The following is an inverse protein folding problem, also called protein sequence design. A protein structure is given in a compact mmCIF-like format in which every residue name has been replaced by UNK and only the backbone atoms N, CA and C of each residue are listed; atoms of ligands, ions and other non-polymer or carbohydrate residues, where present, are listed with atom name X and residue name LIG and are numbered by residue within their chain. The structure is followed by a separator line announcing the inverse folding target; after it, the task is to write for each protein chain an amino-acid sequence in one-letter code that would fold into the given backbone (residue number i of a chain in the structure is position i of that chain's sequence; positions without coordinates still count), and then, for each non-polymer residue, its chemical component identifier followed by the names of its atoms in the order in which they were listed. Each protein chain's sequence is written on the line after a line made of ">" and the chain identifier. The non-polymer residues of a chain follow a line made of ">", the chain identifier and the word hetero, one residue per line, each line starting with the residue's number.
data_IF_141032475477
#
_entry.id   IF_141032475477
#
_cell.length_a   1.000
_cell.length_b   1.000
_cell.length_c   1.000
_cell.angle_alpha   90.00
_cell.angle_beta   90.00
_cell.angle_gamma   90.00
#
_symmetry.space_group_name_H-M   'P 1'
#
loop_
_entity.id
_entity.type
_entity.pdbx_description
1 polymer ?
#
# COMPACT_ATOMS: atom_id res chain seq x y z
N UNK A 1 -16.63 -3.67 6.44
CA UNK A 1 -15.60 -3.02 6.53
C UNK A 1 -14.50 -3.90 7.27
N UNK A 2 -13.08 -4.23 7.14
CA UNK A 2 -12.30 -4.74 7.67
C UNK A 2 -11.18 -3.26 8.01
N UNK A 3 -10.72 -3.20 9.55
CA UNK A 3 -10.35 -2.22 9.96
C UNK A 3 -8.81 -2.42 10.11
N UNK A 4 -7.81 -1.90 9.86
CA UNK A 4 -6.26 -2.26 9.88
C UNK A 4 -5.54 -0.39 10.34
N UNK A 5 -4.47 -0.93 10.95
CA UNK A 5 -3.96 0.01 11.11
C UNK A 5 -2.32 0.42 10.48
N UNK A 6 -2.02 1.45 9.67
CA UNK A 6 -1.18 1.74 9.00
C UNK A 6 -0.08 2.89 10.30
N UNK A 7 0.84 1.89 9.93
CA UNK A 7 2.39 2.28 10.87
C UNK A 7 3.13 3.65 10.39
N UNK A 8 3.35 4.78 10.54
CA UNK A 8 4.26 5.85 10.20
C UNK A 8 5.81 5.38 10.17
N UNK A 9 6.66 6.22 9.58
CA UNK A 9 7.89 5.63 9.68
C UNK A 9 8.97 6.63 10.67
N UNK A 10 8.01 6.16 11.77
CA UNK A 10 9.03 6.52 12.99
C UNK A 10 10.16 5.60 13.22
N UNK A 11 11.80 6.07 12.96
CA UNK A 11 12.46 5.34 13.47
C UNK A 11 12.76 5.37 15.46
N UNK A 12 11.98 6.19 16.23
CA UNK A 12 12.25 6.28 17.25
C UNK A 12 11.17 5.83 17.52
N UNK A 13 10.88 5.07 19.19
CA UNK A 13 9.43 4.68 19.52
C UNK A 13 8.87 3.07 18.89
N UNK A 14 9.61 2.62 17.50
CA UNK A 14 9.07 1.35 17.35
C UNK A 14 8.57 0.85 18.55
N UNK A 15 9.69 0.24 19.18
CA UNK A 15 8.78 -0.94 20.19
C UNK A 15 7.28 -0.14 21.24
N UNK A 16 7.14 0.83 21.32
CA UNK A 16 6.19 1.66 21.91
C UNK A 16 5.07 1.71 20.95
N UNK A 17 5.62 2.01 19.54
CA UNK A 17 4.40 1.64 18.75
C UNK A 17 3.46 0.06 18.52
N UNK A 18 4.34 -0.83 18.82
CA UNK A 18 4.12 -2.39 18.52
C UNK A 18 3.40 -2.51 19.74
N UNK A 19 3.60 -2.01 21.19
CA UNK A 19 3.17 -2.52 22.17
C UNK A 19 1.25 -1.74 21.99
N UNK A 20 1.28 -0.36 21.23
CA UNK A 20 -0.20 0.21 20.93
C UNK A 20 -1.17 -0.67 19.99
N UNK A 21 -0.48 -1.49 19.00
CA UNK A 21 -0.42 -2.55 18.28
C UNK A 21 -1.19 -3.66 18.69
N UNK A 22 -0.16 -3.70 20.07
CA UNK A 22 -1.27 -5.23 21.00
C UNK A 22 -2.46 -4.93 21.34
N UNK A 23 -2.44 -3.82 22.01
CA UNK A 23 -4.19 -2.84 22.16
C UNK A 23 -4.89 -2.97 21.25
N UNK A 24 -4.70 -2.62 19.94
CA UNK A 24 -5.41 -2.31 18.89
C UNK A 24 -5.34 -3.82 18.92
N UNK A 25 -5.02 -4.51 18.67
CA UNK A 25 -5.24 -6.07 18.52
C UNK A 25 -6.69 -6.64 19.40
N UNK A 26 -6.17 -6.34 20.43
CA UNK A 26 -7.03 -6.64 21.99
C UNK A 26 -8.49 -6.16 21.20
N UNK A 27 -8.43 -5.00 20.85
CA UNK A 27 -9.37 -3.83 20.98
C UNK A 27 -10.53 -4.60 19.28
N UNK A 28 -10.11 -5.69 18.19
CA UNK A 28 -10.73 -5.91 17.32
C UNK A 28 -10.28 -5.59 16.08
N UNK A 29 -8.75 -4.78 15.74
CA UNK A 29 -7.93 -4.40 14.65
C UNK A 29 -7.77 -5.86 14.10
N UNK A 30 -7.58 -5.68 12.57
CA UNK A 30 -7.46 -6.83 12.05
C UNK A 30 -6.18 -6.86 10.80
N UNK A 31 -5.86 -5.93 10.62
CA UNK A 31 -4.77 -5.79 9.88
C UNK A 31 -3.67 -4.71 10.33
N UNK A 32 -2.46 -4.95 10.54
CA UNK A 32 -1.40 -3.77 10.52
C UNK A 32 -0.47 -3.53 9.45
N UNK A 33 -0.24 -2.64 8.56
CA UNK A 33 0.27 -1.92 7.38
C UNK A 33 1.88 -1.96 7.83
N UNK A 34 2.68 -2.40 7.42
CA UNK A 34 4.04 -1.66 7.57
C UNK A 34 5.00 -0.78 6.31
N UNK A 35 5.31 0.34 6.34
CA UNK A 35 5.65 0.87 4.95
C UNK A 35 6.95 0.73 5.21
N UNK A 36 7.39 0.51 4.03
CA UNK A 36 9.12 0.86 3.22
C UNK A 36 8.86 1.73 1.92
N UNK A 37 9.90 2.68 2.42
CA UNK A 37 10.42 3.57 1.04
C UNK A 37 11.82 3.78 0.96
N UNK A 38 12.67 4.81 1.19
CA UNK A 38 14.07 5.00 1.87
C UNK A 38 13.97 5.29 2.91
N UNK A 39 13.40 4.33 4.17
CA UNK A 39 13.44 4.26 5.78
C UNK A 39 14.20 3.13 5.91
N UNK A 40 13.46 2.75 7.12
CA UNK A 40 14.03 1.14 7.35
C UNK A 40 13.23 0.15 6.74
N UNK A 41 13.84 -1.09 6.64
CA UNK A 41 13.24 -2.01 5.98
C UNK A 41 12.12 -2.58 6.55
N UNK A 42 11.34 -3.07 5.91
CA UNK A 42 10.09 -3.41 6.87
C UNK A 42 9.89 -4.79 7.17
N UNK A 43 10.98 -5.77 6.55
CA UNK A 43 11.00 -6.94 6.91
C UNK A 43 10.85 -7.23 8.33
N UNK A 44 12.20 -6.45 9.26
CA UNK A 44 12.60 -6.67 10.45
C UNK A 44 12.04 -5.88 11.50
N UNK A 45 11.40 -4.82 11.03
CA UNK A 45 9.69 -4.44 11.74
C UNK A 45 8.65 -5.39 11.69
N UNK A 46 8.17 -6.02 10.46
CA UNK A 46 7.15 -7.33 10.12
C UNK A 46 7.29 -8.18 11.47
N UNK A 47 8.41 -8.81 11.13
CA UNK A 47 9.31 -9.70 12.20
C UNK A 47 8.87 -9.58 13.72
N UNK A 48 9.25 -8.24 14.05
CA UNK A 48 9.12 -8.00 15.21
C UNK A 48 7.37 -7.74 15.50
N UNK A 49 6.82 -7.00 14.94
CA UNK A 49 5.10 -7.38 15.03
C UNK A 49 4.87 -8.83 14.84
N UNK A 50 5.47 -9.21 14.07
CA UNK A 50 4.88 -10.93 13.97
C UNK A 50 4.76 -11.36 15.71
N UNK A 51 6.21 -11.18 16.19
CA UNK A 51 6.49 -11.86 17.51
C UNK A 51 5.38 -11.51 19.00
N UNK A 52 5.14 -10.55 18.39
CA UNK A 52 4.36 -9.51 19.90
C UNK A 52 2.91 -9.49 19.39
N UNK A 53 2.50 -9.82 18.42
CA UNK A 53 1.04 -10.34 17.94
C UNK A 53 0.37 -11.69 18.09
N UNK A 54 -1.01 -11.69 17.72
CA UNK A 54 -1.12 -13.06 17.84
C UNK A 54 -1.98 -13.72 16.59
N UNK A 55 -2.96 -12.74 15.70
CA UNK A 55 -4.40 -12.87 15.62
C UNK A 55 -4.06 -11.77 14.11
N UNK A 56 -3.61 -10.72 14.20
CA UNK A 56 -3.53 -9.67 13.39
C UNK A 56 -2.62 -9.79 12.35
N UNK A 57 -3.74 -9.66 10.91
CA UNK A 57 -3.00 -9.99 9.61
C UNK A 57 -1.55 -8.70 9.78
N UNK A 58 -0.71 -8.92 8.88
CA UNK A 58 0.43 -8.20 8.78
C UNK A 58 1.07 -8.13 7.20
N UNK A 59 0.91 -7.01 6.82
CA UNK A 59 1.40 -6.65 5.43
C UNK A 59 2.60 -5.33 5.31
N UNK A 60 2.82 -5.94 4.19
CA UNK A 60 4.26 -4.66 3.72
C UNK A 60 3.26 -3.76 3.24
N UNK A 61 3.70 -2.36 3.14
CA UNK A 61 3.10 -1.00 3.12
C UNK A 61 3.64 -0.05 2.17
N UNK A 62 4.60 -0.45 1.43
CA UNK A 62 5.07 -1.57 0.05
C UNK A 62 6.83 -1.93 0.42
N UNK A 63 6.82 -3.09 0.04
CA UNK A 63 8.24 -3.96 -0.52
C UNK A 63 8.06 -3.42 -1.91
N UNK A 64 9.20 -2.73 -2.23
CA UNK A 64 9.64 -2.44 -3.88
C UNK A 64 9.96 -3.25 -4.43
N UNK A 65 9.53 -3.35 -5.85
CA UNK A 65 9.72 -3.98 -6.62
C UNK A 65 11.21 -4.05 -7.12
N UNK A 66 12.08 -3.26 -7.34
CA UNK A 66 13.01 -2.88 -7.75
C UNK A 66 14.51 -3.44 -6.58
N UNK A 67 14.27 -3.24 -5.01
CA UNK A 67 14.94 -3.32 -4.21
C UNK A 67 15.70 -5.00 -3.66
N UNK A 68 15.11 -5.84 -4.02
CA UNK A 68 14.85 -7.41 -3.90
C UNK A 68 14.93 -8.52 -5.04
N UNK A 69 15.96 -9.42 -5.50
CA UNK A 69 15.50 -10.43 -6.25
C UNK A 69 14.00 -10.50 -6.21
N UNK A 70 13.31 -11.19 -7.53
CA UNK A 70 11.95 -12.09 -7.34
C UNK A 70 11.92 -13.07 -6.23
N UNK A 71 13.30 -13.86 -6.67
CA UNK A 71 13.08 -15.03 -5.17
C UNK A 71 13.34 -15.21 -3.92
N UNK A 72 14.30 -14.15 -3.80
CA UNK A 72 14.20 -13.56 -2.44
C UNK A 72 12.91 -12.77 -2.01
N UNK A 73 12.74 -11.92 -2.76
CA UNK A 73 10.62 -11.61 -2.45
C UNK A 73 10.00 -12.38 -1.77
N UNK A 74 9.95 -13.79 -2.67
CA UNK A 74 9.23 -14.69 -2.08
C UNK A 74 9.66 -15.93 -0.76
N UNK A 75 11.04 -15.40 -0.44
CA UNK A 75 11.77 -15.79 0.60
C UNK A 75 11.32 -15.01 1.61
N UNK A 76 11.40 -13.99 1.74
CA UNK A 76 11.17 -12.77 2.57
C UNK A 76 9.43 -12.82 2.78
N UNK A 77 8.84 -13.22 1.95
CA UNK A 77 7.27 -13.56 1.98
C UNK A 77 6.88 -14.97 2.92
N UNK A 78 7.44 -15.85 2.67
CA UNK A 78 7.42 -17.05 3.14
C UNK A 78 7.96 -17.19 4.60
N UNK A 79 9.27 -16.39 4.73
CA UNK A 79 9.45 -16.15 6.10
C UNK A 79 8.50 -15.52 7.43
N UNK A 80 8.15 -14.45 6.82
CA UNK A 80 7.11 -13.90 7.28
C UNK A 80 5.67 -14.43 7.54
N UNK A 81 5.30 -15.45 6.87
CA UNK A 81 4.25 -15.84 6.82
C UNK A 81 4.27 -17.01 7.80
N UNK A 82 5.52 -17.91 8.12
CA UNK A 82 6.45 -18.75 8.92
C UNK A 82 6.01 -18.66 10.47
N UNK A 83 6.94 -17.17 10.10
CA UNK A 83 7.06 -16.91 11.61
C UNK A 83 6.05 -15.96 12.26
N UNK A 84 4.91 -15.67 11.51
CA UNK A 84 4.16 -15.13 12.04
C UNK A 84 2.60 -16.17 11.74
N UNK A 85 2.63 -17.15 11.92
CA UNK A 85 2.29 -18.71 11.79
C UNK A 85 0.83 -18.47 10.77
N UNK A 86 1.01 -17.67 9.37
CA UNK A 86 0.12 -17.79 8.28
C UNK A 86 -0.59 -16.66 8.52
N UNK A 87 0.13 -15.76 8.79
CA UNK A 87 -0.81 -14.01 8.99
C UNK A 87 -0.50 -13.00 8.26
N UNK A 88 1.04 -13.29 7.52
CA UNK A 88 1.33 -12.77 6.53
C UNK A 88 0.41 -12.40 5.24
N UNK A 89 0.79 -11.37 4.60
CA UNK A 89 0.15 -10.86 3.02
C UNK A 89 1.24 -9.30 2.63
N UNK A 90 1.63 -9.97 1.09
CA UNK A 90 3.15 -9.54 0.56
C UNK A 90 2.49 -8.27 -0.02
N UNK A 91 2.31 -7.13 0.76
CA UNK A 91 2.08 -5.89 0.15
C UNK A 91 3.53 -5.31 -1.20
N UNK A 92 3.00 -5.30 -2.29
CA UNK A 92 4.21 -4.83 -3.05
C UNK A 92 3.59 -3.91 -4.26
N UNK A 93 4.52 -3.02 -4.50
CA UNK A 93 4.90 -1.64 -5.03
C UNK A 93 5.92 -1.58 -6.01
N UNK A 94 5.56 -0.60 -7.42
CA UNK A 94 6.58 -0.25 -8.40
C UNK A 94 7.83 0.97 -7.61
N UNK A 95 7.02 1.77 -6.25
CA UNK A 95 7.32 3.06 -6.13
C UNK A 95 7.65 4.13 -6.94
N UNK A 96 8.64 5.05 -6.56
CA UNK A 96 8.89 5.98 -7.48
C UNK A 96 9.96 6.35 -8.29
N UNK A 97 9.98 6.79 -9.65
CA UNK A 97 11.65 7.08 -10.35
C UNK A 97 12.77 6.89 -9.56
N UNK A 98 12.65 8.20 -8.57
CA UNK A 98 13.38 9.05 -7.46
C UNK A 98 13.69 8.22 -6.68
N UNK A 99 13.23 7.68 -5.72
CA UNK A 99 13.41 6.25 -4.90
C UNK A 99 14.57 5.17 -5.74
N UNK A 100 13.32 4.89 -6.53
CA UNK A 100 14.18 3.22 -7.48
C UNK A 100 15.66 3.81 -7.82
N UNK A 101 15.74 4.73 -8.86
CA UNK A 101 16.95 5.50 -9.29
C UNK A 101 18.21 5.85 -8.67
N UNK A 102 17.16 7.10 -7.26
CA UNK A 102 18.47 8.31 -6.67
C UNK A 102 18.20 7.45 -5.70
N UNK A 103 17.54 6.52 -4.81
CA UNK A 103 18.15 5.55 -3.45
C UNK A 103 18.73 4.73 -4.23
N UNK A 104 18.34 3.39 -4.66
CA UNK A 104 18.33 2.19 -4.95
C UNK A 104 19.60 1.99 -6.13
N UNK A 105 19.59 2.90 -6.78
CA UNK A 105 20.69 2.87 -8.11
C UNK A 105 20.38 1.87 -9.09
N UNK A 106 19.08 1.55 -9.47
CA UNK A 106 18.70 0.54 -10.34
C UNK A 106 17.68 1.24 -10.79
N UNK A 107 17.99 1.23 -12.50
CA UNK A 107 16.76 1.61 -13.34
C UNK A 107 15.45 1.45 -13.33
N UNK A 108 14.48 2.56 -13.03
CA UNK A 108 13.01 2.14 -13.01
C UNK A 108 12.44 2.02 -14.29
N UNK A 109 12.05 1.33 -14.68
CA UNK A 109 11.72 0.39 -16.27
C UNK A 109 10.83 -0.89 -16.28
N UNK A 110 10.02 -0.81 -16.87
CA UNK A 110 8.89 -1.91 -16.85
C UNK A 110 8.70 -2.26 -16.17
N UNK A 111 7.64 -1.15 -15.12
CA UNK A 111 7.54 -1.62 -13.75
C UNK A 111 6.04 -2.75 -13.91
N UNK A 112 5.14 -2.94 -14.81
CA UNK A 112 4.04 -3.72 -15.02
C UNK A 112 4.43 -4.98 -15.34
N UNK A 113 4.98 -5.24 -16.15
CA UNK A 113 5.65 -6.36 -16.78
C UNK A 113 6.86 -7.18 -15.41
N UNK A 114 7.59 -6.27 -14.69
CA UNK A 114 8.17 -7.05 -13.75
C UNK A 114 7.44 -7.25 -12.68
N UNK A 115 6.26 -6.55 -12.32
CA UNK A 115 5.37 -6.85 -11.19
C UNK A 115 4.84 -8.17 -11.52
N UNK A 116 4.03 -8.53 -12.49
CA UNK A 116 3.43 -9.37 -13.37
C UNK A 116 4.65 -11.02 -12.89
N UNK A 117 5.57 -10.88 -13.95
CA UNK A 117 6.83 -12.04 -13.60
C UNK A 117 6.87 -11.78 -11.84
N UNK A 118 7.24 -11.15 -11.16
CA UNK A 118 7.75 -11.20 -10.07
C UNK A 118 6.26 -11.79 -9.35
N UNK A 119 5.05 -11.61 -9.23
CA UNK A 119 4.15 -12.74 -8.74
C UNK A 119 3.88 -14.04 -9.10
N UNK A 120 4.13 -14.15 -10.16
CA UNK A 120 4.63 -15.69 -10.95
C UNK A 120 5.61 -16.04 -10.37
N UNK A 121 6.64 -15.76 -10.34
CA UNK A 121 7.83 -16.22 -9.51
C UNK A 121 7.69 -16.27 -8.15
N UNK A 122 6.51 -15.61 -7.65
CA UNK A 122 6.51 -15.82 -5.88
C UNK A 122 5.67 -16.80 -5.93
N UNK A 123 4.67 -16.83 -6.29
CA UNK A 123 3.52 -18.03 -6.45
C UNK A 123 4.18 -19.73 -6.46
N UNK A 124 5.48 -19.91 -7.62
CA UNK A 124 5.87 -21.20 -8.22
C UNK A 124 6.64 -21.50 -6.48
N UNK A 125 7.73 -20.15 -6.11
CA UNK A 125 8.65 -20.97 -4.83
C UNK A 125 7.72 -20.80 -3.86
N UNK A 126 6.63 -20.53 -3.33
CA UNK A 126 5.55 -20.83 -2.46
C UNK A 126 5.09 -22.22 -2.34
N UNK A 127 4.43 -22.80 -3.58
CA UNK A 127 4.08 -24.10 -4.18
C UNK A 127 5.20 -25.29 -3.89
N UNK A 128 6.45 -24.39 -3.46
CA UNK A 128 7.80 -25.07 -3.53
C UNK A 128 7.75 -26.21 -4.92
N UNK A 129 7.99 -25.50 -6.01
CA UNK A 129 8.38 -25.97 -7.46
C UNK A 129 9.66 -25.91 -7.23
N UNK A 130 10.05 -26.36 -8.58
CA UNK A 130 11.68 -25.95 -9.01
C UNK A 130 11.33 -24.97 -9.29
N UNK A 131 11.90 -24.23 -9.50
CA UNK A 131 11.35 -22.29 -10.24
C UNK A 131 11.84 -22.19 -11.30
N UNK A 132 11.59 -22.20 -12.50
CA UNK A 132 11.48 -21.99 -13.90
C UNK A 132 10.60 -20.67 -14.20
N UNK A 133 11.13 -19.60 -14.48
CA UNK A 133 10.91 -18.53 -15.06
C UNK A 133 11.93 -18.04 -16.19
N UNK A 134 11.13 -17.83 -17.50
CA UNK A 134 11.69 -17.52 -18.74
C UNK A 134 11.06 -16.03 -19.72
N UNK A 135 11.06 -14.90 -18.35
CA UNK A 135 10.54 -14.01 -18.44
C UNK A 135 11.06 -12.88 -19.42
N UNK A 136 10.98 -11.94 -19.77
CA UNK A 136 11.68 -10.75 -19.96
C UNK A 136 12.60 -10.34 -19.51
N UNK A 137 12.32 -9.64 -18.37
CA UNK A 137 12.94 -9.21 -17.23
C UNK A 137 13.48 -9.83 -16.13
N UNK A 138 13.18 -11.03 -15.48
CA UNK A 138 14.12 -11.96 -15.54
C UNK A 138 14.05 -13.42 -15.84
N UNK A 139 15.00 -14.47 -15.98
CA UNK A 139 15.07 -15.35 -16.09
C UNK A 139 16.01 -16.04 -14.99
N UNK A 140 15.22 -17.40 -14.28
CA UNK A 140 15.54 -17.95 -13.30
C UNK A 140 15.12 -19.67 -13.49
N UNK A 141 16.49 -20.49 -13.81
CA UNK A 141 17.70 -20.30 -13.73
C UNK A 141 18.27 -19.14 -14.87
N UNK A 142 19.52 -18.41 -14.49
CA UNK A 142 20.20 -17.96 -15.26
C UNK A 142 20.31 -19.07 -16.87
N UNK A 143 20.08 -18.42 -18.37
CA UNK A 143 20.47 -19.49 -18.96
C UNK A 143 21.76 -19.56 -19.54
N UNK A 144 22.52 -20.99 -20.23
CA UNK A 144 23.85 -21.12 -20.63
C UNK A 144 24.22 -20.27 -21.35
N UNK A 145 25.33 -19.42 -20.88
CA UNK A 145 26.48 -18.78 -21.03
C UNK A 145 26.58 -17.78 -20.87
N UNK A 146 25.02 -17.23 -19.70
CA UNK A 146 25.18 -16.04 -18.86
C UNK A 146 25.77 -16.90 -17.23
N UNK A 147 26.70 -15.67 -16.54
CA UNK A 147 27.36 -16.23 -15.22
C UNK A 147 28.10 -17.63 -15.72
N UNK A 148 28.20 -18.27 -14.67
CA UNK A 148 28.98 -19.52 -14.70
C UNK A 148 28.80 -20.50 -15.54
N UNK A 149 27.31 -20.62 -15.49
CA UNK A 149 26.56 -21.68 -16.39
C UNK A 149 25.90 -22.87 -15.70
N UNK A 150 26.54 -22.33 -14.00
CA UNK A 150 26.07 -23.91 -12.96
C UNK A 150 24.49 -23.47 -12.63
N UNK A 151 24.09 -22.62 -13.22
CA UNK A 151 22.81 -22.43 -12.45
C UNK A 151 21.68 -23.67 -12.84
N UNK A 152 21.00 -23.92 -11.77
CA UNK A 152 19.94 -25.21 -12.14
C UNK A 152 18.63 -24.68 -11.29
N UNK A 153 17.15 -25.18 -11.77
CA UNK A 153 16.13 -24.87 -10.74
C UNK A 153 16.42 -25.41 -9.48
N UNK A 154 16.41 -24.44 -8.16
CA UNK A 154 15.84 -24.73 -7.59
C UNK A 154 14.59 -24.61 -6.59
N UNK A 155 14.28 -25.34 -5.55
CA UNK A 155 13.24 -25.16 -4.82
C UNK A 155 13.41 -24.63 -3.16
N UNK A 156 13.16 -23.92 -3.01
CA UNK A 156 12.38 -23.99 -1.27
C UNK A 156 12.92 -25.22 -0.41
N UNK A 157 14.29 -24.62 0.50
CA UNK A 157 14.52 -25.91 1.40
C UNK A 157 13.50 -26.36 2.43
N UNK A 158 12.74 -25.27 2.93
CA UNK A 158 11.61 -25.27 3.87
C UNK A 158 10.29 -25.44 3.33
N UNK A 159 9.18 -26.29 4.05
CA UNK A 159 7.89 -25.95 3.84
C UNK A 159 7.35 -24.67 3.84
N UNK A 160 6.64 -23.88 3.27
CA UNK A 160 5.60 -22.90 3.19
C UNK A 160 4.67 -23.24 4.51
N UNK A 161 3.98 -22.11 5.22
CA UNK A 161 2.96 -22.65 5.90
C UNK A 161 1.56 -22.89 4.72
N UNK A 162 2.01 -21.90 3.85
CA UNK A 162 0.75 -22.10 3.26
C UNK A 162 1.44 -22.15 1.41
N UNK A 163 0.83 -22.76 0.48
CA UNK A 163 1.31 -22.75 -0.86
C UNK A 163 0.76 -21.24 -1.05
N UNK A 164 0.11 -20.68 -1.02
CA UNK A 164 -0.06 -19.55 -1.39
C UNK A 164 -0.53 -18.62 -0.56
N UNK A 165 0.27 -17.49 -0.41
CA UNK A 165 0.63 -16.29 0.14
C UNK A 165 -0.29 -15.04 -0.24
N UNK A 166 -1.60 -14.04 -0.01
CA UNK A 166 -1.98 -13.21 -0.36
C UNK A 166 -0.79 -12.24 -0.65
N UNK A 167 -1.41 -11.83 -2.48
CA UNK A 167 -0.30 -10.12 -2.78
C UNK A 167 -1.47 -9.37 -2.45
N UNK A 168 -0.68 -8.28 -2.41
CA UNK A 168 -1.74 -6.77 -2.42
C UNK A 168 -0.71 -5.76 -3.20
N UNK A 169 -1.37 -5.79 -4.57
CA UNK A 169 -0.53 -4.44 -5.12
C UNK A 169 -0.89 -3.56 -5.07
N UNK A 170 0.00 -2.10 -4.71
CA UNK A 170 -0.54 -1.03 -4.88
C UNK A 170 -0.23 -0.35 -6.16
N UNK A 171 -1.69 0.17 -6.77
CA UNK A 171 -1.77 0.49 -7.84
C UNK A 171 -2.60 1.82 -7.84
N UNK A 172 -2.40 3.04 -8.78
CA UNK A 172 -3.04 4.06 -8.76
C UNK A 172 -3.30 4.45 -10.35
N UNK A 173 -2.57 3.89 -11.43
CA UNK A 173 -2.94 3.98 -12.91
C UNK A 173 -3.54 3.27 -13.60
N UNK A 174 -4.64 3.33 -14.35
CA UNK A 174 -5.50 2.55 -15.01
C UNK A 174 -5.22 1.17 -15.38
N UNK A 175 -3.54 0.71 -16.02
CA UNK A 175 -3.65 -0.47 -16.57
C UNK A 175 -2.63 -1.09 -15.32
N UNK A 176 -2.17 -0.15 -14.57
CA UNK A 176 -1.81 -1.41 -13.03
C UNK A 176 -2.80 -1.73 -12.31
N UNK A 177 -4.13 -0.84 -12.32
CA UNK A 177 -4.67 -1.03 -11.33
C UNK A 177 -5.73 -2.27 -11.86
N UNK A 178 -6.11 -2.47 -13.49
CA UNK A 178 -6.31 -3.28 -13.94
C UNK A 178 -5.74 -4.63 -14.23
N UNK A 179 -4.47 -4.70 -14.10
CA UNK A 179 -3.19 -5.78 -13.80
C UNK A 179 -3.77 -6.61 -12.44
N UNK A 180 -3.69 -5.46 -11.03
CA UNK A 180 -4.25 -5.47 -9.94
C UNK A 180 -5.63 -6.57 -9.64
N UNK A 181 -6.35 -5.84 -10.57
CA UNK A 181 -7.37 -6.89 -10.27
C UNK A 181 -7.42 -8.19 -10.98
N UNK A 182 -6.84 -8.40 -12.26
CA UNK A 182 -6.73 -10.10 -13.02
C UNK A 182 -5.57 -10.46 -11.38
N UNK A 183 -4.39 -10.35 -11.25
CA UNK A 183 -3.21 -11.04 -10.51
C UNK A 183 -3.23 -11.27 -9.58
N UNK A 184 -4.11 -10.01 -8.21
CA UNK A 184 -3.66 -10.05 -7.03
C UNK A 184 -4.69 -10.66 -6.27
N UNK A 185 -4.78 -10.45 -4.98
CA UNK A 185 -5.53 -10.92 -3.47
C UNK A 185 -6.02 -9.68 -3.50
N UNK A 186 -5.37 -8.47 -3.27
CA UNK A 186 -5.84 -7.01 -2.90
C UNK A 186 -5.21 -6.16 -4.39
N UNK A 187 -5.83 -5.06 -3.97
CA UNK A 187 -5.86 -4.10 -4.62
C UNK A 187 -5.42 -2.55 -3.75
N UNK A 188 -4.33 -2.04 -3.14
CA UNK A 188 -3.95 -0.81 -2.68
C UNK A 188 -3.99 0.58 -3.25
N UNK A 189 -5.25 1.34 -2.98
CA UNK A 189 -4.74 2.76 -3.52
C UNK A 189 -4.63 4.15 -2.59
N UNK A 190 -3.26 4.82 -2.95
CA UNK A 190 -3.60 6.24 -2.73
C UNK A 190 -5.03 7.32 -2.64
N UNK A 191 -4.98 7.88 -1.95
CA UNK A 191 -5.92 8.71 -1.48
C UNK A 191 -6.90 8.74 -3.21
N UNK A 192 -7.62 7.28 -2.06
CA UNK A 192 -9.23 7.18 -2.13
C UNK A 192 -10.21 8.55 -2.50
N UNK A 193 -10.84 8.55 -2.86
CA UNK A 193 -11.81 9.72 -3.59
C UNK A 193 -13.15 8.94 -3.57
N UNK A 194 -13.89 8.63 -2.39
CA UNK A 194 -15.53 7.73 -2.74
C UNK A 194 -16.07 8.07 -3.78
N UNK A 195 -16.65 9.61 -3.82
CA UNK A 195 -17.33 10.03 -4.72
C UNK A 195 -17.13 9.99 -6.14
N UNK A 196 -15.93 9.87 -6.15
CA UNK A 196 -15.16 9.82 -7.85
C UNK A 196 -14.47 8.57 -8.14
N UNK A 197 -14.54 7.80 -6.86
CA UNK A 197 -13.64 6.42 -7.30
C UNK A 197 -14.35 5.68 -8.65
N UNK A 198 -15.73 5.35 -8.76
CA UNK A 198 -16.32 4.89 -9.82
C UNK A 198 -15.89 5.49 -11.47
N UNK A 199 -15.60 6.35 -11.40
CA UNK A 199 -15.20 7.35 -12.60
C UNK A 199 -13.94 7.25 -13.27
N UNK A 200 -13.32 6.97 -11.81
CA UNK A 200 -11.35 6.63 -12.16
C UNK A 200 -11.71 5.03 -12.34
N UNK A 201 -11.56 4.44 -11.62
CA UNK A 201 -11.61 2.99 -11.59
C UNK A 201 -12.59 1.97 -12.08
N UNK A 202 -13.92 2.23 -12.23
CA UNK A 202 -14.76 0.98 -12.41
C UNK A 202 -14.11 0.05 -13.52
N UNK A 203 -13.72 1.05 -15.12
CA UNK A 203 -13.50 0.57 -15.93
C UNK A 203 -12.63 -0.58 -15.86
N UNK A 204 -11.32 0.17 -15.19
CA UNK A 204 -9.90 -0.77 -15.08
C UNK A 204 -9.97 -1.81 -14.28
N UNK A 205 -11.38 -1.71 -12.72
CA UNK A 205 -10.98 -3.30 -12.32
C UNK A 205 -12.28 -3.93 -12.48
N UNK A 206 -13.06 -3.67 -13.57
CA UNK A 206 -13.87 -4.52 -14.98
C UNK A 206 -13.36 -5.32 -15.54
N UNK A 207 -12.36 -4.44 -16.02
CA UNK A 207 -11.53 -5.25 -17.08
C UNK A 207 -10.37 -6.20 -16.56
N UNK A 208 -9.83 -6.23 -15.49
CA UNK A 208 -8.81 -7.08 -14.89
C UNK A 208 -9.91 -8.15 -14.11
N UNK A 209 -11.14 -8.08 -13.56
CA UNK A 209 -12.00 -8.95 -12.77
C UNK A 209 -12.34 -9.73 -14.02
N UNK A 210 -12.62 -9.24 -15.54
CA UNK A 210 -12.85 -10.51 -16.63
C UNK A 210 -11.84 -11.49 -16.90
N UNK A 211 -10.56 -11.02 -16.56
CA UNK A 211 -9.62 -11.87 -16.90
C UNK A 211 -8.88 -12.44 -15.30
N UNK A 212 -9.49 -12.27 -14.18
CA UNK A 212 -9.27 -12.90 -12.88
C UNK A 212 -9.78 -14.11 -12.69
N UNK A 213 -8.24 -14.94 -12.17
CA UNK A 213 -8.54 -16.81 -12.11
C UNK A 213 -9.68 -16.36 -11.01
N UNK A 214 -11.25 -17.40 -10.86
CA UNK A 214 -11.75 -17.41 -9.71
C UNK A 214 -11.23 -17.96 -8.02
N UNK A 215 -10.35 -18.52 -7.84
CA UNK A 215 -9.47 -18.63 -7.37
C UNK A 215 -8.91 -18.02 -6.08
N UNK A 216 -9.08 -16.75 -7.11
CA UNK A 216 -8.30 -15.81 -6.52
C UNK A 216 -9.11 -15.49 -4.90
N UNK A 217 -10.43 -15.52 -5.29
CA UNK A 217 -12.00 -15.02 -4.42
C UNK A 217 -12.18 -13.53 -5.23
N UNK A 218 -12.66 -12.41 -4.35
CA UNK A 218 -12.82 -11.42 -4.24
C UNK A 218 -11.57 -10.19 -4.47
N UNK A 219 -11.74 -9.51 -4.89
CA UNK A 219 -10.33 -8.55 -4.59
C UNK A 219 -10.99 -7.92 -3.16
N UNK A 220 -9.93 -8.18 -2.51
CA UNK A 220 -9.81 -6.93 -1.35
C UNK A 220 -9.34 -5.32 -1.65
N UNK A 221 -10.08 -3.81 -1.08
CA UNK A 221 -9.93 -3.04 -1.84
C UNK A 221 -9.28 -2.61 -0.30
N UNK A 222 -8.56 -2.07 -0.53
CA UNK A 222 -7.99 -1.58 0.51
C UNK A 222 -7.68 0.42 0.71
N UNK A 223 -7.62 0.73 1.22
CA UNK A 223 -7.42 2.17 1.21
C UNK A 223 -6.79 3.11 2.63
N UNK A 224 -6.19 3.54 2.22
CA UNK A 224 -5.32 4.64 3.84
C UNK A 224 -5.74 5.65 3.79
N UNK A 225 -6.29 6.37 4.85
CA UNK A 225 -6.69 7.60 5.56
C UNK A 225 -6.39 8.03 7.46
N UNK A 226 -6.02 9.03 7.27
CA UNK A 226 -5.77 9.95 8.23
C UNK A 226 -7.25 9.80 9.37
N UNK A 227 -6.85 9.66 10.46
CA UNK A 227 -8.35 9.56 11.04
C UNK A 227 -8.37 10.59 12.61
N UNK A 228 -9.21 10.94 12.75
CA UNK A 228 -9.54 11.61 14.15
C UNK A 228 -11.11 11.89 14.16
N UNK A 229 -11.57 11.80 15.37
CA UNK A 229 -12.88 12.36 15.63
C UNK A 229 -12.79 13.71 16.70
N UNK A 230 -13.21 14.67 16.18
CA UNK A 230 -12.93 15.58 17.03
C UNK A 230 -13.93 16.80 16.34
N UNK A 231 -14.13 17.39 16.91
CA UNK A 231 -15.49 18.71 16.71
C UNK A 231 -14.31 19.71 16.27
N UNK A 232 -13.06 20.00 16.60
CA UNK A 232 -12.01 20.98 15.94
C UNK A 232 -11.08 19.96 14.73
N UNK A 233 -11.96 20.06 13.46
CA UNK A 233 -10.49 19.08 12.96
C UNK A 233 -9.43 20.52 11.96
N UNK A 234 -9.91 21.49 11.76
CA UNK A 234 -8.61 22.74 11.30
C UNK A 234 -7.35 22.17 11.16
N UNK A 235 -6.58 21.89 12.26
CA UNK A 235 -5.34 21.86 11.86
C UNK A 235 -4.71 20.64 11.72
N UNK A 236 -5.70 19.03 11.52
CA UNK A 236 -5.33 17.88 11.16
C UNK A 236 -5.75 17.75 9.80
N UNK A 237 -6.96 18.58 9.40
CA UNK A 237 -7.09 18.39 7.88
C UNK A 237 -6.03 19.84 7.41
N UNK A 238 -5.27 20.52 7.73
CA UNK A 238 -3.99 21.15 7.09
C UNK A 238 -3.17 20.55 7.21
N UNK A 239 -3.19 20.05 8.33
CA UNK A 239 -1.52 18.95 7.90
C UNK A 239 -1.72 17.69 6.70
N UNK A 240 -3.17 17.36 6.80
CA UNK A 240 -3.68 16.27 5.31
C UNK A 240 -2.94 17.12 4.19
N UNK A 241 -3.57 18.57 4.24
CA UNK A 241 -3.45 19.77 2.97
C UNK A 241 -2.07 19.48 2.43
N UNK A 242 -1.47 19.74 3.38
CA UNK A 242 -0.03 19.53 3.23
C UNK A 242 0.69 18.14 2.71
N UNK A 243 0.10 17.64 2.91
CA UNK A 243 0.76 15.73 2.22
C UNK A 243 0.11 15.94 1.39
N UNK A 244 -1.19 16.38 1.38
CA UNK A 244 -1.72 16.04 -0.41
C UNK A 244 -0.70 16.65 -1.12
N UNK A 245 -0.46 18.23 -1.02
CA UNK A 245 0.21 19.06 -1.64
C UNK A 245 1.77 18.28 -1.94
N UNK A 246 2.36 18.31 -0.95
CA UNK A 246 3.53 17.13 -1.28
C UNK A 246 3.46 16.08 -2.39
N UNK A 247 2.57 15.43 -2.13
CA UNK A 247 2.35 14.25 -3.12
C UNK A 247 1.92 14.91 -4.47
N UNK A 248 1.01 15.42 -4.48
CA UNK A 248 0.45 16.15 -6.03
C UNK A 248 1.61 17.22 -6.25
N UNK A 249 2.81 17.91 -5.95
CA UNK A 249 3.19 18.75 -6.26
C UNK A 249 4.94 18.32 -6.36
N UNK A 250 5.62 17.26 -5.06
CA UNK A 250 6.79 17.24 -4.91
C UNK A 250 6.96 15.86 -5.25
N UNK A 251 5.95 14.53 -5.26
CA UNK A 251 6.63 13.18 -5.17
C UNK A 251 6.40 12.55 -6.54
N UNK A 252 7.69 13.49 -7.51
CA UNK A 252 7.53 13.00 -8.49
C UNK A 252 8.54 14.49 -9.76
N UNK A 253 8.46 13.83 -10.85
CA UNK A 253 8.99 14.71 -11.85
C UNK A 253 7.94 15.50 -12.53
N UNK A 254 8.15 16.80 -13.21
CA UNK A 254 7.09 17.16 -13.44
C UNK A 254 6.27 16.54 -14.77
N UNK A 255 7.07 15.85 -15.17
CA UNK A 255 6.22 15.02 -16.32
C UNK A 255 6.23 13.65 -16.22
N UNK A 256 6.08 13.41 -14.43
CA UNK A 256 6.03 11.94 -14.19
C UNK A 256 5.74 12.29 -12.51
N UNK A 257 4.51 12.03 -12.09
CA UNK A 257 3.79 12.30 -11.03
C UNK A 257 2.66 11.34 -10.84
N UNK A 258 2.42 10.41 -10.40
CA UNK A 258 1.33 9.33 -10.16
C UNK A 258 0.14 10.23 -9.14
N UNK A 259 0.41 10.83 -8.17
CA UNK A 259 -0.45 11.31 -7.44
C UNK A 259 -0.75 12.50 -8.19
N UNK A 260 -0.13 13.48 -8.90
CA UNK A 260 -1.10 14.46 -9.24
C UNK A 260 -1.44 13.97 -10.78
N UNK A 261 -1.48 13.35 -11.61
CA UNK A 261 -1.92 12.16 -12.25
C UNK A 261 -3.30 11.64 -12.23
N UNK A 262 -3.52 11.31 -10.88
CA UNK A 262 -4.57 10.50 -10.32
C UNK A 262 -5.72 11.73 -10.04
N UNK A 263 -5.29 13.16 -9.47
CA UNK A 263 -6.06 14.04 -8.85
C UNK A 263 -6.67 14.85 -10.00
N UNK A 264 -5.86 14.60 -11.21
CA UNK A 264 -6.52 15.45 -12.73
C UNK A 264 -7.38 14.40 -13.17
N UNK A 265 -7.88 12.75 -13.22
CA UNK A 265 -8.72 12.09 -12.99
C UNK A 265 -9.58 11.69 -12.36
N UNK A 266 -9.38 12.74 -11.07
CA UNK A 266 -10.68 13.17 -10.18
C UNK A 266 -10.96 14.19 -10.74
N UNK A 267 -10.83 15.21 -11.72
CA UNK A 267 -11.10 16.14 -12.73
C UNK A 267 -11.24 17.27 -11.46
N UNK A 268 -9.52 17.22 -11.12
CA UNK A 268 -9.28 18.88 -10.81
C UNK A 268 -8.02 19.06 -11.36
N UNK A 269 -7.83 18.82 -12.73
CA UNK A 269 -6.96 18.99 -13.45
C UNK A 269 -6.04 20.38 -13.23
N UNK A 270 -6.80 21.54 -13.21
CA UNK A 270 -6.33 23.05 -13.22
C UNK A 270 -5.60 22.90 -11.53
N UNK A 271 -6.19 22.66 -10.83
CA UNK A 271 -5.35 22.38 -9.14
C UNK A 271 -4.24 21.40 -9.48
N UNK A 272 -4.61 20.34 -9.94
CA UNK A 272 -3.18 19.57 -9.33
C UNK A 272 -1.93 20.36 -10.56
N UNK A 273 -2.36 20.97 -11.45
CA UNK A 273 -1.71 21.88 -12.48
C UNK A 273 -0.75 22.94 -11.34
N UNK A 274 -1.82 24.10 -11.16
CA UNK A 274 -1.15 24.91 -9.94
C UNK A 274 -0.50 24.52 -8.54
N UNK A 275 -0.82 23.08 -8.18
CA UNK A 275 -0.06 22.96 -7.02
C UNK A 275 1.28 22.20 -7.14
N UNK A 276 1.00 21.92 -8.11
CA UNK A 276 2.43 20.86 -8.77
C UNK A 276 3.45 22.54 -9.05
N UNK A 277 2.77 23.33 -9.96
CA UNK A 277 3.38 24.69 -10.41
C UNK A 277 4.16 25.29 -8.75
N UNK A 278 3.14 25.77 -7.86
CA UNK A 278 3.98 26.26 -6.65
C UNK A 278 4.73 25.43 -5.90
N UNK A 279 4.45 24.02 -6.11
CA UNK A 279 5.48 23.11 -5.09
C UNK A 279 7.19 23.04 -5.70
N UNK A 280 6.75 23.12 -7.07
CA UNK A 280 8.40 22.99 -7.84
C UNK A 280 9.10 24.53 -7.94
N UNK A 281 8.19 25.68 -7.56
CA UNK A 281 9.22 26.83 -7.19
C UNK A 281 8.98 27.09 -5.84
N UNK A 282 9.16 26.48 -5.50
CA UNK A 282 9.06 26.56 -3.53
C UNK A 282 8.50 27.40 -2.49
N UNK A 283 6.79 27.65 -3.91
CA UNK A 283 5.49 28.64 -3.07
C UNK A 283 5.00 27.37 -2.15
N UNK A 284 5.63 26.73 -1.31
CA UNK A 284 4.89 25.66 -0.34
C UNK A 284 3.25 26.22 -0.19
N UNK A 285 2.97 27.46 0.60
CA UNK A 285 1.99 27.70 1.34
C UNK A 285 0.91 28.31 0.13
N UNK A 286 1.48 28.49 -1.10
CA UNK A 286 0.68 28.40 -2.17
C UNK A 286 0.11 26.91 -2.82
N UNK A 287 0.94 26.50 -2.83
CA UNK A 287 0.79 25.17 -2.98
C UNK A 287 -0.66 24.49 -2.19
N UNK A 288 -0.54 24.53 -0.90
CA UNK A 288 -1.50 23.91 -0.15
C UNK A 288 -2.44 24.73 -0.03
N UNK A 289 -2.64 25.91 -0.10
CA UNK A 289 -4.01 26.62 -0.29
C UNK A 289 -4.42 26.40 -1.84
N UNK A 290 -4.01 25.85 -2.88
CA UNK A 290 -4.25 25.10 -3.49
C UNK A 290 -4.95 23.90 -3.89
N UNK A 291 -4.99 23.27 -2.97
CA UNK A 291 -5.58 21.90 -2.48
C UNK A 291 -7.37 22.28 -2.12
N UNK A 292 -8.22 21.29 -3.23
CA UNK A 292 -9.47 21.80 -3.21
C UNK A 292 -9.89 21.19 -1.94
N UNK A 293 -11.05 21.76 -1.11
CA UNK A 293 -11.40 21.62 0.23
C UNK A 293 -12.18 20.04 0.18
N UNK A 294 -13.13 19.67 -1.08
CA UNK A 294 -13.19 18.38 -1.15
C UNK A 294 -12.77 17.34 -0.87
N UNK A 295 -11.65 17.27 -1.80
CA UNK A 295 -10.40 16.60 -1.88
C UNK A 295 -9.99 16.28 -0.36
N UNK A 296 -9.54 17.41 0.09
CA UNK A 296 -8.76 16.95 1.62
C UNK A 296 -9.90 16.23 2.76
N UNK A 297 -11.28 16.48 2.53
CA UNK A 297 -12.43 15.96 3.16
C UNK A 297 -12.71 14.70 3.33
N UNK A 298 -12.80 14.47 1.37
CA UNK A 298 -13.17 13.47 1.24
C UNK A 298 -12.47 11.95 1.09
N UNK A 299 -11.09 12.47 1.22
CA UNK A 299 -9.75 11.38 1.36
C UNK A 299 -9.29 11.58 2.73
N UNK A 300 -10.11 11.94 3.97
CA UNK A 300 -9.62 11.88 5.28
C UNK A 300 -10.99 11.06 6.28
N UNK A 301 -10.90 10.76 7.53
CA UNK A 301 -11.89 10.32 8.17
C UNK A 301 -11.95 11.39 9.24
N UNK A 302 -11.85 12.68 9.36
CA UNK A 302 -11.22 13.76 10.34
C UNK A 302 -12.34 14.37 10.30
N UNK A 303 -13.12 14.92 11.48
CA UNK A 303 -14.07 15.55 12.24
C UNK A 303 -15.06 15.06 13.08
N UNK A 304 -16.53 15.35 13.36
CA UNK A 304 -17.39 15.29 13.98
C UNK A 304 -17.83 13.28 13.80
N UNK A 305 -18.48 12.47 14.61
CA UNK A 305 -18.19 11.31 14.85
C UNK A 305 -19.69 11.06 14.01
N UNK A 306 -20.62 12.18 13.26
CA UNK A 306 -21.52 11.70 12.60
C UNK A 306 -21.05 12.00 11.07
N UNK A 307 -20.35 12.76 11.19
CA UNK A 307 -19.12 13.27 10.16
C UNK A 307 -18.72 11.54 9.22
N UNK A 308 -17.74 11.13 10.61
CA UNK A 308 -16.79 9.66 10.09
C UNK A 308 -17.88 8.99 9.55
N UNK A 309 -18.96 8.54 10.54
CA UNK A 309 -19.81 7.96 10.44
C UNK A 309 -20.33 7.39 8.50
N UNK A 310 -20.65 8.90 8.44
CA UNK A 310 -21.14 9.01 6.70
C UNK A 310 -20.20 8.72 5.89
N UNK A 311 -18.84 9.15 6.31
CA UNK A 311 -17.53 8.92 5.37
C UNK A 311 -17.13 7.21 5.27
N UNK A 312 -17.42 6.51 6.55
CA UNK A 312 -17.28 4.95 6.71
C UNK A 312 -18.42 4.81 5.38
N UNK A 313 -19.52 5.01 5.95
CA UNK A 313 -20.64 4.32 4.45
C UNK A 313 -20.16 4.58 3.15
N UNK A 314 -19.61 5.93 2.99
CA UNK A 314 -19.28 6.23 1.29
C UNK A 314 -18.21 5.49 0.88
N UNK A 315 -17.41 5.77 1.78
CA UNK A 315 -15.74 4.49 1.53
C UNK A 315 -16.30 2.86 1.52
N UNK A 316 -17.34 2.19 2.05
CA UNK A 316 -17.92 1.02 2.00
C UNK A 316 -18.96 1.07 0.57
N UNK A 317 -19.84 1.85 0.61
CA UNK A 317 -20.65 2.05 -0.98
C UNK A 317 -19.67 2.17 -1.94
N UNK A 318 -18.71 2.68 -2.16
CA UNK A 318 -18.05 2.80 -3.08
C UNK A 318 -16.98 1.45 -3.38
N UNK A 319 -16.89 0.65 -2.38
CA UNK A 319 -16.42 -0.62 -2.85
C UNK A 319 -15.35 -0.46 -2.23
N UNK A 320 -14.47 0.05 -0.88
CA UNK A 320 -13.45 -0.56 -0.11
C UNK A 320 -14.20 -1.79 0.95
N UNK A 321 -13.17 -2.62 1.26
CA UNK A 321 -13.15 -3.57 1.84
C UNK A 321 -12.43 -3.51 3.23
N UNK A 322 -11.28 -3.04 3.15
CA UNK A 322 -10.40 -3.00 4.47
C UNK A 322 -9.70 -1.46 4.09
N UNK A 323 -9.72 -1.15 5.42
CA UNK A 323 -9.44 0.47 5.74
C UNK A 323 -8.33 0.31 7.02
N UNK A 324 -7.79 0.90 6.09
CA UNK A 324 -6.43 0.97 6.56
C UNK A 324 -5.84 3.09 7.72
N UNK A 325 -6.12 2.92 8.40
CA UNK A 325 -6.35 4.16 9.12
C UNK A 325 -4.66 4.59 10.02
N UNK A 326 -4.72 5.88 9.96
CA UNK A 326 -3.83 6.53 10.86
C UNK A 326 -4.17 7.86 11.45
N UNK A 327 -4.45 6.64 13.20
CA UNK A 327 -4.87 8.12 13.75
C UNK A 327 -4.06 9.09 14.59
N UNK A 328 -4.74 10.55 14.36
CA UNK A 328 -3.71 11.07 14.40
C UNK A 328 -3.59 12.16 16.02
N UNK A 329 -4.71 10.88 16.98
CA UNK A 329 -4.52 11.41 18.39
C UNK A 329 -3.22 11.79 18.88
N UNK A 330 -2.72 12.79 19.81
CA UNK A 330 -1.46 13.35 20.02
C UNK A 330 -0.44 12.43 21.23
N UNK A 331 -1.48 11.10 22.04
CA UNK A 331 -1.22 10.23 23.07
C UNK A 331 -2.00 8.84 22.98
N UNK A 332 -0.71 7.96 23.10
CA UNK A 332 -1.28 6.85 23.05
C UNK A 332 -2.78 6.20 23.04
N UNK A 333 -3.27 7.06 24.59
CA UNK A 333 -4.45 6.56 25.48
C UNK A 333 -5.57 7.07 24.31
N UNK A 334 -5.47 8.05 23.61
CA UNK A 334 -6.22 8.89 22.48
C UNK A 334 -6.58 8.20 21.74
N UNK A 335 -5.36 8.02 20.55
CA UNK A 335 -5.43 7.37 19.69
C UNK A 335 -6.07 5.52 20.15
N UNK A 336 -5.82 4.84 21.10
CA UNK A 336 -6.30 3.60 21.53
C UNK A 336 -8.47 3.94 21.39
N UNK A 337 -8.33 4.84 22.40
CA UNK A 337 -9.75 5.14 22.38
C UNK A 337 -10.31 5.85 21.15
N UNK A 338 -9.84 6.32 19.95
CA UNK A 338 -10.52 6.96 18.84
C UNK A 338 -10.63 5.42 17.57
N UNK A 339 -9.63 4.56 17.91
CA UNK A 339 -9.49 3.37 17.17
C UNK A 339 -10.95 2.32 17.59
N UNK A 340 -10.96 2.04 19.15
CA UNK A 340 -12.50 1.50 19.70
C UNK A 340 -13.78 2.56 19.14
N UNK A 341 -13.67 3.16 18.93
CA UNK A 341 -14.79 4.52 18.53
C UNK A 341 -15.14 3.95 17.28
N UNK A 342 -13.91 4.60 16.20
CA UNK A 342 -14.25 3.73 15.17
C UNK A 342 -14.36 2.29 15.07
N UNK A 343 -14.15 1.26 15.32
CA UNK A 343 -14.75 -0.05 15.81
C UNK A 343 -15.80 0.25 15.24
N UNK A 344 -16.66 0.37 16.36
CA UNK A 344 -17.82 1.35 16.62
C UNK A 344 -18.83 1.57 15.79
N UNK A 345 -18.12 2.33 14.83
CA UNK A 345 -19.22 2.97 14.03
C UNK A 345 -19.17 2.19 12.74
N UNK A 346 -18.36 0.84 12.40
CA UNK A 346 -18.09 0.24 11.22
C UNK A 346 -18.66 -1.07 11.36
#
# INVERSE_FOLDING_TARGET
>A
MRLGIMLGYSGEGFAAAVDELVEHERSGVEIVAVPEAYSFDAVSQLGFVAARTTRMELTSGIVQLYSRTPTLTAMTAAGLDYVSGGRFSLGLGASGPQVVEGFHGVPYDAPLARTREIVEICRQVWRREPVVHSGRHYRVPLPPGAGTGLGKPLKLINHPVRPRIPVILAAVGPRSVAMTAEIAEGWWTLFFHPERAASVWAGPLADGTRLRDPALGPLDVLATVPFAVTDDPGSLLDAHRAMLALYIGGMGARERNFSNELVRRYGYEREAALIQDHFLSGRRAEAMAAVPDDLVRSTALVGPAAYVKDRLAAYAAAGVTTLLVSPLAPTREARLAAVRQLRDLV
#
